data_IF_124721405182
#
_entry.id   IF_124721405182
#
_cell.length_a   1.000
_cell.length_b   1.000
_cell.length_c   1.000
_cell.angle_alpha   90.00
_cell.angle_beta   90.00
_cell.angle_gamma   90.00
#
_symmetry.space_group_name_H-M   'P 1'
#
loop_
_entity.id
_entity.type
_entity.pdbx_description
1 polymer ?
#
# COMPACT_ATOMS: atom_id res chain seq x y z
N UNK A 1 -4.53 20.61 -25.48
CA UNK A 1 -4.82 20.27 -24.36
C UNK A 1 -3.01 20.35 -23.56
N UNK A 2 -3.91 21.38 -22.65
CA UNK A 2 -2.63 21.98 -21.68
C UNK A 2 -2.67 20.67 -20.63
N UNK A 3 -1.12 19.74 -20.94
CA UNK A 3 -1.06 19.23 -19.43
C UNK A 3 -0.83 19.94 -18.36
N UNK A 4 -1.69 20.46 -17.39
CA UNK A 4 -1.20 21.02 -15.84
C UNK A 4 -0.13 20.85 -15.65
N UNK A 5 1.12 21.01 -15.09
CA UNK A 5 2.41 20.53 -14.23
C UNK A 5 1.60 20.23 -12.78
N UNK A 6 0.62 19.32 -12.77
CA UNK A 6 0.21 19.29 -11.29
C UNK A 6 0.70 17.60 -10.94
N UNK A 7 1.57 17.86 -9.90
CA UNK A 7 2.41 16.39 -9.54
C UNK A 7 1.33 15.47 -10.12
N UNK A 8 1.91 14.36 -10.64
CA UNK A 8 1.69 13.33 -11.50
C UNK A 8 2.17 12.66 -10.15
N UNK A 9 1.99 12.35 -9.06
CA UNK A 9 2.35 11.34 -7.60
C UNK A 9 2.18 10.07 -8.20
N UNK A 10 3.18 9.21 -8.99
CA UNK A 10 2.68 8.24 -8.59
C UNK A 10 2.98 7.00 -7.55
N UNK A 11 1.47 6.91 -7.50
CA UNK A 11 1.29 6.17 -5.89
C UNK A 11 2.41 4.75 -5.84
N UNK A 12 2.96 4.35 -4.81
CA UNK A 12 3.60 3.48 -4.79
C UNK A 12 2.86 2.45 -4.45
N UNK A 13 2.90 1.31 -5.47
CA UNK A 13 1.79 0.00 -5.44
C UNK A 13 3.04 -1.21 -4.56
N UNK A 14 2.35 -1.82 -3.21
CA UNK A 14 3.60 -2.78 -2.65
C UNK A 14 1.87 -4.18 -2.87
N UNK A 15 2.85 -5.24 -2.95
CA UNK A 15 2.35 -6.53 -3.01
C UNK A 15 2.51 -7.06 -1.60
N UNK A 16 1.31 -7.52 -1.33
CA UNK A 16 0.83 -8.15 0.06
C UNK A 16 0.72 -9.39 -0.01
N UNK A 17 1.81 -10.21 0.47
CA UNK A 17 1.72 -11.80 0.54
C UNK A 17 0.57 -12.42 1.35
N UNK A 18 0.33 -11.63 2.74
CA UNK A 18 -1.26 -12.30 3.20
C UNK A 18 -2.36 -12.32 2.57
N UNK A 19 -2.60 -10.85 2.22
CA UNK A 19 -3.58 -10.60 1.19
C UNK A 19 -3.78 -10.99 -0.70
N UNK A 20 -2.45 -11.63 -0.90
CA UNK A 20 -2.54 -11.89 -2.39
C UNK A 20 -2.68 -10.63 -3.43
N UNK A 21 -2.72 -9.27 -2.86
CA UNK A 21 -3.34 -8.72 -3.98
C UNK A 21 -1.85 -7.20 -3.87
N UNK A 22 -2.53 -6.06 -4.84
CA UNK A 22 -1.47 -5.36 -4.51
C UNK A 22 -2.52 -4.58 -4.01
N UNK A 23 -1.61 -3.56 -2.90
CA UNK A 23 -2.19 -2.45 -2.21
C UNK A 23 -1.22 -0.92 -2.37
N UNK A 24 -1.99 0.23 -2.40
CA UNK A 24 -1.01 1.22 -2.38
C UNK A 24 -0.84 1.24 -1.30
N UNK A 25 0.85 2.15 -1.18
CA UNK A 25 2.01 2.00 -0.12
C UNK A 25 1.43 3.08 1.10
N UNK A 26 0.53 3.88 0.67
CA UNK A 26 0.10 4.73 1.75
C UNK A 26 -1.46 4.38 2.45
N UNK A 27 -2.45 3.81 1.46
CA UNK A 27 -3.54 3.37 1.51
C UNK A 27 -3.85 2.39 2.57
N UNK A 28 -2.40 1.45 3.18
CA UNK A 28 -2.41 0.49 4.46
C UNK A 28 -0.99 0.57 5.24
N UNK A 29 -1.39 0.01 6.22
CA UNK A 29 -0.25 -0.06 7.26
C UNK A 29 0.63 -1.18 6.97
N UNK A 30 1.99 -1.36 6.50
CA UNK A 30 2.51 -1.98 6.24
C UNK A 30 3.60 -2.56 7.51
N UNK A 31 3.41 -4.00 7.46
CA UNK A 31 4.96 -5.04 8.09
C UNK A 31 5.59 -5.69 7.63
N UNK A 32 6.95 -5.32 7.91
CA UNK A 32 7.80 -6.31 7.06
C UNK A 32 8.30 -7.43 8.25
N UNK A 33 8.10 -8.56 7.44
CA UNK A 33 8.05 -10.23 7.84
C UNK A 33 9.60 -10.12 7.71
N UNK A 34 10.70 -9.99 8.65
CA UNK A 34 11.57 -10.50 8.42
C UNK A 34 12.27 -11.98 8.88
N UNK A 35 11.59 -12.65 8.47
CA UNK A 35 11.66 -14.55 8.46
C UNK A 35 11.07 -14.65 7.30
N UNK A 36 10.54 -14.07 6.63
CA UNK A 36 9.80 -14.69 4.83
C UNK A 36 10.24 -13.26 3.95
N UNK A 37 11.08 -12.52 4.88
CA UNK A 37 11.41 -11.44 3.75
C UNK A 37 10.33 -10.66 2.88
N UNK A 38 9.18 -10.68 3.40
CA UNK A 38 8.44 -9.70 2.88
C UNK A 38 7.77 -9.15 3.40
N UNK A 39 6.52 -7.88 2.67
CA UNK A 39 5.68 -7.06 3.17
C UNK A 39 4.80 -7.71 3.44
N UNK A 40 4.07 -7.20 4.68
CA UNK A 40 2.34 -7.96 4.89
C UNK A 40 1.90 -6.39 5.14
N UNK A 41 0.48 -6.53 4.32
CA UNK A 41 -0.55 -5.51 4.62
C UNK A 41 -0.95 -5.85 6.42
N UNK A 42 -1.35 -4.97 7.06
CA UNK A 42 -1.72 -5.13 8.78
C UNK A 42 -3.55 -4.34 8.38
N UNK A 43 -4.03 -5.28 7.29
CA UNK A 43 -5.74 -4.85 8.03
C UNK A 43 -5.50 -4.33 9.26
N UNK A 44 -5.80 -2.82 9.20
CA UNK A 44 -6.86 -1.91 10.67
C UNK A 44 -8.07 -1.82 9.73
N UNK A 45 -9.13 -2.66 10.03
CA UNK A 45 -10.61 -2.88 10.51
C UNK A 45 -9.87 -3.26 11.81
N UNK A 46 -10.60 -2.32 13.21
CA UNK A 46 -11.82 -2.01 13.21
C UNK A 46 -10.98 0.31 13.49
N UNK A 47 -11.83 0.80 12.61
CA UNK A 47 -12.48 2.24 12.98
C UNK A 47 -13.96 1.87 13.06
N UNK A 48 -14.55 0.76 13.84
CA UNK A 48 -16.14 0.88 14.10
C UNK A 48 -16.71 2.15 14.32
N UNK A 49 -17.39 2.91 13.86
CA UNK A 49 -18.16 4.17 13.84
C UNK A 49 -17.92 4.95 15.42
#
# INVERSE_FOLDING_TARGET
MRFSEGRCQMRKVQWCVKCKKYHLFDDVNWKYNWKQRTWECLKTEDYEV
#
